data_IF_455141591611
#
_entry.id   IF_455141591611
#
_cell.length_a   1.000
_cell.length_b   1.000
_cell.length_c   1.000
_cell.angle_alpha   90.00
_cell.angle_beta   90.00
_cell.angle_gamma   90.00
#
_symmetry.space_group_name_H-M   'P 1'
#
loop_
_entity.id
_entity.type
_entity.pdbx_description
1 polymer ?
#
# COMPACT_ATOMS: atom_id res chain seq x y z
N UNK A 1 0.98 46.95 -45.11
CA UNK A 1 0.91 45.43 -45.18
C UNK A 1 1.64 44.20 -44.21
N UNK A 2 0.63 44.24 -43.16
CA UNK A 2 0.48 43.23 -42.17
C UNK A 2 1.24 41.94 -42.44
N UNK A 3 2.19 41.34 -42.19
CA UNK A 3 2.86 40.04 -43.12
C UNK A 3 2.15 38.98 -41.22
N UNK A 4 1.16 38.39 -41.12
CA UNK A 4 0.43 37.25 -40.29
C UNK A 4 1.43 36.37 -40.37
N UNK A 5 2.30 36.54 -38.97
CA UNK A 5 2.95 35.21 -38.75
C UNK A 5 2.13 34.06 -38.20
N UNK A 6 2.38 32.65 -39.08
CA UNK A 6 1.37 31.81 -38.58
C UNK A 6 1.93 30.56 -37.59
N UNK A 7 1.87 31.11 -36.89
CA UNK A 7 2.27 29.83 -35.72
C UNK A 7 1.63 28.63 -35.76
N UNK A 8 1.94 27.29 -35.95
CA UNK A 8 1.98 26.58 -36.04
C UNK A 8 2.25 25.49 -35.24
N UNK A 9 1.38 25.71 -34.24
CA UNK A 9 1.25 24.69 -32.96
C UNK A 9 0.64 23.53 -33.67
N UNK A 10 1.71 22.78 -33.40
CA UNK A 10 2.50 21.16 -34.32
C UNK A 10 1.68 20.41 -32.46
N UNK A 11 0.36 20.17 -32.14
CA UNK A 11 -0.09 19.67 -30.85
C UNK A 11 0.17 18.12 -31.49
N UNK A 12 1.34 17.56 -30.71
CA UNK A 12 1.87 16.19 -30.89
C UNK A 12 0.95 15.89 -29.87
N UNK A 13 0.02 14.82 -30.15
CA UNK A 13 -1.04 14.36 -29.38
C UNK A 13 -0.07 12.78 -29.20
N UNK A 14 0.93 12.72 -28.37
CA UNK A 14 1.35 11.67 -27.08
C UNK A 14 -0.20 10.97 -26.53
N UNK A 15 -0.56 9.99 -27.75
CA UNK A 15 -1.69 8.82 -27.09
C UNK A 15 -1.16 8.03 -26.21
N UNK A 16 -1.31 8.57 -24.70
CA UNK A 16 -0.88 8.04 -23.47
C UNK A 16 -2.10 6.79 -23.66
N UNK A 17 -1.21 5.44 -24.28
CA UNK A 17 -1.91 4.41 -23.75
C UNK A 17 -2.40 4.37 -22.14
N UNK A 18 -3.17 4.58 -21.74
CA UNK A 18 -3.40 4.71 -20.08
C UNK A 18 -4.15 3.28 -19.70
N UNK A 19 -2.29 2.31 -19.54
CA UNK A 19 -2.15 1.45 -18.36
C UNK A 19 -3.40 1.41 -17.43
N UNK A 20 -3.88 0.80 -16.87
CA UNK A 20 -4.20 0.28 -16.52
C UNK A 20 -3.63 0.64 -15.04
N UNK A 21 -3.79 1.69 -14.17
CA UNK A 21 -2.86 1.50 -12.50
C UNK A 21 -3.02 0.70 -11.82
N UNK A 22 -2.07 0.06 -11.22
CA UNK A 22 -2.12 -0.79 -10.44
C UNK A 22 -3.18 -0.74 -9.04
N UNK A 23 -3.63 -1.34 -8.35
CA UNK A 23 -4.82 -1.40 -7.27
C UNK A 23 -3.93 -2.06 -6.37
N UNK A 24 -3.76 -1.25 -5.44
CA UNK A 24 -3.47 -2.04 -3.89
C UNK A 24 -4.20 -2.31 -2.87
N UNK A 25 -4.56 -3.16 -2.22
CA UNK A 25 -5.57 -3.31 -1.06
C UNK A 25 -5.01 -4.65 -0.05
N UNK A 26 -5.16 -3.33 1.08
CA UNK A 26 -4.85 -4.22 2.35
C UNK A 26 -6.04 -5.60 2.97
N UNK A 27 -5.47 -6.39 2.70
CA UNK A 27 -6.87 -7.40 2.97
C UNK A 27 -6.17 -8.02 4.61
N UNK A 28 -6.96 -8.16 5.21
CA UNK A 28 -6.36 -8.98 6.39
C UNK A 28 -7.58 -9.41 7.61
N UNK A 29 -7.40 -8.79 8.90
CA UNK A 29 -8.53 -9.37 10.12
C UNK A 29 -9.06 -8.19 9.85
N UNK A 30 -10.79 -8.80 10.25
CA UNK A 30 -11.79 -7.95 10.18
C UNK A 30 -11.81 -6.96 11.18
N UNK A 31 -11.46 -6.83 12.30
CA UNK A 31 -11.36 -5.48 13.28
C UNK A 31 -10.07 -4.72 12.89
N UNK A 32 -9.28 -4.90 11.68
CA UNK A 32 -8.57 -3.75 11.02
C UNK A 32 -9.42 -3.33 10.16
N UNK A 33 -9.57 -4.03 8.68
CA UNK A 33 -10.45 -4.02 7.61
C UNK A 33 -11.40 -3.49 7.26
N UNK A 34 -12.66 -3.85 8.45
CA UNK A 34 -13.88 -3.77 8.65
C UNK A 34 -14.56 -5.29 7.57
N UNK A 35 -13.63 -6.04 6.89
CA UNK A 35 -14.09 -7.12 6.09
C UNK A 35 -12.65 -8.32 6.32
N UNK A 36 -12.79 -9.18 6.72
CA UNK A 36 -12.15 -10.34 6.49
C UNK A 36 -11.63 -11.08 5.31
N UNK A 37 -10.14 -10.12 5.02
CA UNK A 37 -9.50 -10.77 3.65
C UNK A 37 -10.05 -10.58 2.61
N UNK A 38 -10.79 -9.71 2.76
CA UNK A 38 -11.70 -9.03 1.05
C UNK A 38 -10.71 -8.01 0.55
N UNK A 39 -9.95 -9.24 -0.81
CA UNK A 39 -9.05 -8.59 -1.93
C UNK A 39 -9.67 -7.72 -2.83
N UNK A 40 -11.40 -7.23 -2.73
CA UNK A 40 -11.94 -6.44 -3.69
C UNK A 40 -12.54 -5.10 -2.88
N UNK A 41 -12.42 -5.16 -1.47
CA UNK A 41 -13.01 -3.72 -0.82
C UNK A 41 -11.72 -2.72 -1.12
N UNK A 42 -12.45 -1.86 -1.86
CA UNK A 42 -12.02 -0.50 -2.29
C UNK A 42 -11.61 0.44 -0.97
N UNK A 43 -12.51 0.52 0.09
CA UNK A 43 -12.37 0.89 1.32
C UNK A 43 -10.83 1.05 1.60
N UNK A 44 -10.53 -0.40 1.94
CA UNK A 44 -8.93 -0.80 1.97
C UNK A 44 -8.00 -0.67 1.08
N UNK A 45 -8.36 0.40 -0.31
CA UNK A 45 -7.32 0.86 -1.31
C UNK A 45 -6.27 2.16 -0.78
N UNK A 46 -4.93 1.49 -0.74
CA UNK A 46 -4.14 1.73 -0.65
C UNK A 46 -3.95 3.75 -1.61
N UNK A 47 -3.31 4.27 -0.76
CA UNK A 47 -2.84 5.70 -1.90
C UNK A 47 -1.32 5.79 -2.59
N UNK A 48 -1.69 6.23 -3.71
CA UNK A 48 0.28 5.58 -4.29
C UNK A 48 0.36 7.08 -3.41
N UNK A 49 1.69 6.98 -3.13
CA UNK A 49 2.20 8.28 -2.60
C UNK A 49 3.67 8.84 -3.98
N UNK A 50 3.80 8.70 -4.67
CA UNK A 50 4.44 8.82 -6.31
C UNK A 50 5.59 8.39 -5.98
N UNK A 51 6.63 7.20 -5.62
CA UNK A 51 7.62 7.49 -4.77
C UNK A 51 7.73 5.57 -5.13
N UNK A 52 6.72 4.77 -5.33
CA UNK A 52 6.30 3.35 -5.87
C UNK A 52 6.16 2.82 -4.75
N UNK A 53 6.06 3.91 -3.36
CA UNK A 53 5.00 3.20 -1.99
C UNK A 53 3.84 3.44 -2.57
N UNK A 54 3.08 2.54 -1.53
CA UNK A 54 1.42 2.91 -1.54
C UNK A 54 1.06 2.97 0.20
N UNK A 55 0.26 3.63 0.51
CA UNK A 55 -0.02 3.68 1.79
C UNK A 55 -1.91 3.67 2.33
N UNK A 56 -2.15 3.15 3.24
CA UNK A 56 -3.75 3.10 4.31
C UNK A 56 -3.72 3.32 5.64
N UNK A 57 -4.16 4.53 5.68
CA UNK A 57 -4.28 4.35 7.05
C UNK A 57 -5.68 3.94 7.99
N UNK A 58 -5.44 3.57 8.95
CA UNK A 58 -6.88 2.73 9.55
C UNK A 58 -6.65 3.38 10.81
N UNK A 59 -7.76 4.27 10.95
CA UNK A 59 -8.33 5.19 12.12
C UNK A 59 -8.33 4.65 13.66
N UNK A 60 -7.80 4.91 14.61
CA UNK A 60 -8.21 4.65 15.93
C UNK A 60 -8.41 3.57 15.94
N UNK A 61 -7.56 2.23 15.83
CA UNK A 61 -7.11 0.53 15.38
C UNK A 61 -6.77 0.22 17.41
N UNK A 62 -7.95 -0.52 17.75
CA UNK A 62 -7.91 -1.10 19.04
C UNK A 62 -7.03 -2.01 19.66
N UNK A 63 -6.70 -1.69 20.66
CA UNK A 63 -5.66 -2.25 21.65
C UNK A 63 -5.90 -3.95 21.32
N UNK A 64 -5.33 -4.47 20.63
CA UNK A 64 -5.27 -6.07 20.53
C UNK A 64 -3.89 -6.94 19.59
N UNK A 65 -3.47 -7.65 20.30
CA UNK A 65 -2.31 -8.59 19.70
C UNK A 65 -3.00 -9.42 18.53
N UNK A 66 -2.06 -9.71 17.83
CA UNK A 66 -2.37 -10.49 16.50
C UNK A 66 -2.84 -10.24 15.40
N UNK A 67 -3.05 -8.78 14.83
CA UNK A 67 -3.73 -8.18 13.39
C UNK A 67 -2.97 -8.86 12.75
N UNK A 68 -3.59 -9.67 11.43
CA UNK A 68 -3.07 -9.71 10.22
C UNK A 68 -3.68 -9.07 9.04
N UNK A 69 -2.30 -9.25 8.19
CA UNK A 69 -2.63 -8.55 6.82
C UNK A 69 -2.04 -9.09 5.72
N UNK A 70 -2.14 -8.92 4.70
CA UNK A 70 -1.59 -9.11 3.61
C UNK A 70 -1.89 -8.06 2.61
N UNK A 71 -1.27 -7.60 1.74
CA UNK A 71 -1.12 -6.36 0.36
C UNK A 71 -1.50 -7.15 -0.88
N UNK A 72 -2.78 -6.97 -1.14
CA UNK A 72 -3.25 -7.37 -2.54
C UNK A 72 -3.24 -6.76 -3.74
N UNK A 73 -3.03 -7.02 -4.94
CA UNK A 73 -2.38 -6.55 -6.00
C UNK A 73 -3.25 -6.57 -7.14
N UNK A 74 -4.62 -6.27 -7.32
CA UNK A 74 -5.32 -5.98 -8.62
C UNK A 74 -6.76 -7.29 -8.46
N UNK A 75 -6.84 -7.60 -6.63
CA UNK A 75 -7.52 -8.56 -6.54
C UNK A 75 -7.07 -9.87 -6.73
N UNK A 76 -5.66 -10.03 -7.69
CA UNK A 76 -5.35 -11.61 -7.62
C UNK A 76 -4.00 -12.27 -7.09
N UNK A 77 -2.98 -11.02 -7.30
CA UNK A 77 -1.40 -11.23 -6.52
C UNK A 77 -1.60 -10.62 -4.74
N UNK A 78 -0.92 -11.71 -4.02
CA UNK A 78 -0.66 -11.65 -2.84
C UNK A 78 0.53 -11.51 -1.79
N UNK A 79 0.93 -10.27 -1.62
CA UNK A 79 1.97 -10.13 -0.71
C UNK A 79 1.98 -10.10 0.97
N UNK A 80 2.55 -10.97 1.29
CA UNK A 80 3.45 -11.38 2.80
C UNK A 80 4.47 -10.87 3.37
N UNK A 81 4.44 -11.72 4.63
CA UNK A 81 6.05 -11.52 5.23
C UNK A 81 7.30 -12.25 3.93
N UNK A 82 8.33 -12.20 4.38
CA UNK A 82 9.58 -13.05 3.61
C UNK A 82 9.45 -14.33 3.13
N UNK A 83 8.23 -14.77 4.08
CA UNK A 83 8.71 -16.62 3.51
C UNK A 83 6.84 -16.47 3.19
N UNK A 84 5.82 -15.49 2.66
CA UNK A 84 4.50 -15.25 2.00
C UNK A 84 3.65 -15.69 2.67
N UNK A 85 3.77 -15.29 4.52
CA UNK A 85 3.03 -15.45 5.39
C UNK A 85 2.02 -14.85 5.80
N UNK A 86 1.18 -14.61 6.40
CA UNK A 86 0.27 -13.07 6.93
C UNK A 86 1.46 -12.36 7.92
N UNK A 87 1.31 -11.12 7.31
CA UNK A 87 2.25 -9.97 8.08
C UNK A 87 1.47 -9.99 9.67
N UNK A 88 2.16 -10.07 10.66
CA UNK A 88 1.26 -9.87 11.78
C UNK A 88 1.64 -8.79 12.69
N UNK A 89 1.24 -7.98 13.85
CA UNK A 89 1.26 -6.93 14.27
C UNK A 89 0.67 -6.80 15.44
N UNK A 90 0.74 -6.04 16.64
CA UNK A 90 0.06 -6.03 17.79
C UNK A 90 0.10 -4.31 17.89
N UNK A 91 -1.36 -3.93 18.44
CA UNK A 91 -1.46 -2.55 18.66
C UNK A 91 -1.70 -2.44 20.23
N UNK A 92 -0.87 -2.05 21.49
CA UNK A 92 -0.84 -1.99 22.51
C UNK A 92 -1.18 -1.31 23.31
N UNK A 93 -1.66 0.28 22.54
CA UNK A 93 -2.67 1.52 22.94
C UNK A 93 -3.42 1.95 21.73
N UNK A 94 -4.51 2.05 21.49
CA UNK A 94 -5.50 2.57 20.77
C UNK A 94 -4.83 3.55 19.99
N UNK A 95 -4.58 3.66 18.30
CA UNK A 95 -3.78 4.70 17.33
C UNK A 95 -4.38 4.16 16.46
N UNK A 96 -3.94 5.34 15.06
CA UNK A 96 -3.81 5.26 13.91
C UNK A 96 -3.02 4.48 13.59
N UNK A 97 -3.04 3.35 12.91
CA UNK A 97 -2.16 2.85 11.83
C UNK A 97 -1.83 2.91 10.76
N UNK A 98 -0.73 2.88 9.83
CA UNK A 98 -0.14 3.04 8.91
C UNK A 98 0.10 2.30 8.33
N UNK A 99 0.37 1.35 7.11
CA UNK A 99 0.61 0.47 6.53
C UNK A 99 1.19 0.90 4.94
N UNK A 100 2.78 0.56 5.23
CA UNK A 100 3.03 0.92 4.07
C UNK A 100 3.83 -0.17 2.96
N UNK A 101 3.46 -0.11 1.66
CA UNK A 101 3.59 -1.28 0.68
C UNK A 101 4.72 -0.77 -0.09
N UNK A 102 6.02 -1.12 -0.34
CA UNK A 102 7.13 -0.66 -1.44
C UNK A 102 6.53 -2.00 -2.66
N UNK A 103 6.10 -1.40 -3.62
CA UNK A 103 5.88 -2.24 -5.09
C UNK A 103 7.28 -2.55 -5.57
N UNK A 104 8.27 -2.17 -5.35
CA UNK A 104 9.47 -2.36 -5.83
C UNK A 104 10.39 -3.72 -4.92
N UNK A 105 10.12 -3.68 -4.09
CA UNK A 105 10.67 -4.68 -3.17
C UNK A 105 9.96 -5.65 -2.34
N UNK A 106 8.09 -5.50 -2.25
CA UNK A 106 7.21 -6.34 -1.99
C UNK A 106 7.34 -6.45 -0.09
N UNK A 107 8.21 -5.56 -0.26
CA UNK A 107 7.62 -4.93 1.57
C UNK A 107 6.71 -4.40 2.04
N UNK A 108 6.25 -4.73 3.11
CA UNK A 108 5.34 -3.84 4.03
C UNK A 108 5.94 -2.96 5.36
N UNK A 109 5.63 -1.74 5.76
CA UNK A 109 5.55 -1.25 6.95
C UNK A 109 4.68 -1.19 7.49
N UNK A 110 4.27 -1.27 9.04
CA UNK A 110 3.05 -1.00 9.87
C UNK A 110 3.91 -0.06 11.10
N UNK A 111 3.41 1.12 10.96
CA UNK A 111 3.93 2.69 11.84
C UNK A 111 2.40 2.50 12.51
N UNK A 112 2.36 3.56 13.60
CA UNK A 112 1.71 3.71 14.91
C UNK A 112 2.16 4.05 16.37
N UNK A 113 1.61 5.05 16.89
CA UNK A 113 1.89 5.03 18.24
C UNK A 113 2.17 4.15 19.26
N UNK A 114 1.13 3.37 19.19
CA UNK A 114 0.75 1.88 19.56
C UNK A 114 1.48 1.08 18.98
N UNK A 115 1.52 0.93 18.32
CA UNK A 115 2.20 -0.10 17.30
C UNK A 115 3.67 -0.66 17.87
N UNK A 116 3.50 -2.11 18.32
CA UNK A 116 4.17 -3.14 18.28
C UNK A 116 4.87 -3.95 16.91
N UNK A 117 6.07 -3.66 15.94
CA UNK A 117 6.38 -4.11 15.16
C UNK A 117 6.89 -5.11 15.52
N UNK A 118 6.34 -6.23 14.86
CA UNK A 118 7.46 -7.79 15.23
C UNK A 118 8.50 -6.94 13.30
N UNK A 119 9.52 -6.40 14.42
CA UNK A 119 10.60 -6.60 13.10
C UNK A 119 11.27 -7.84 12.96
N UNK A 120 10.51 -8.45 12.19
CA UNK A 120 11.59 -9.86 11.82
C UNK A 120 13.07 -9.49 11.27
N UNK A 121 14.02 -9.13 13.01
CA UNK A 121 15.14 -9.35 12.48
C UNK A 121 15.71 -10.03 11.61
N UNK A 122 15.71 -9.82 10.40
CA UNK A 122 16.96 -9.99 9.53
C UNK A 122 18.37 -9.08 9.72
N UNK A 123 19.00 -9.07 11.32
CA UNK A 123 20.46 -9.11 11.12
C UNK A 123 20.58 -10.37 9.81
N UNK A 124 20.85 -10.12 8.74
CA UNK A 124 21.94 -10.99 8.14
C UNK A 124 23.42 -10.77 8.82
N UNK A 125 23.44 -11.49 9.67
CA UNK A 125 24.82 -11.91 9.99
C UNK A 125 25.82 -12.36 9.22
N UNK A 126 25.99 -11.73 8.30
CA UNK A 126 27.16 -12.04 7.20
C UNK A 126 28.58 -12.13 8.05
N UNK A 127 28.77 -13.82 8.52
CA UNK A 127 29.73 -13.64 8.49
C UNK A 127 31.40 -13.88 7.30
#
# INVERSE_FOLDING_TARGET
MKKILLMLVALIATSFSAMAEDIYIVAGSEELCGTAWDCTDLNNKMTDNGDGTYSKTFTNVAAMNGYQFKVTKNGTEWYGDEAGNNITFNVTTACDVTITFNATTFKSTVTGTGVQAYVFNVEKVIA
#
